data_IF_240181205647
#
_entry.id   IF_240181205647
#
_cell.length_a   1.000
_cell.length_b   1.000
_cell.length_c   1.000
_cell.angle_alpha   90.00
_cell.angle_beta   90.00
_cell.angle_gamma   90.00
#
_symmetry.space_group_name_H-M   'P 1'
#
loop_
_entity.id
_entity.type
_entity.pdbx_description
1 polymer ?
#
# COMPACT_ATOMS: atom_id res chain seq x y z
N UNK A 1 24.40 -34.33 25.39
CA UNK A 1 25.12 -35.59 26.00
C UNK A 1 24.61 -36.98 26.34
N UNK A 2 25.16 -37.89 25.75
CA UNK A 2 24.75 -38.96 26.32
C UNK A 2 25.01 -39.97 27.34
N UNK A 3 24.64 -40.63 28.56
CA UNK A 3 24.92 -40.69 29.79
C UNK A 3 26.55 -40.93 29.74
N UNK A 4 26.69 -42.07 28.97
CA UNK A 4 28.30 -42.25 28.99
C UNK A 4 29.20 -41.51 28.95
N UNK A 5 29.10 -40.48 28.01
CA UNK A 5 29.85 -38.91 28.00
C UNK A 5 29.77 -38.35 29.25
N UNK A 6 29.12 -38.32 29.81
CA UNK A 6 28.84 -36.95 31.57
C UNK A 6 29.54 -37.46 32.71
N UNK A 7 30.91 -37.69 32.38
CA UNK A 7 32.23 -37.54 32.83
C UNK A 7 33.54 -37.10 32.77
N UNK A 8 33.86 -36.18 32.90
CA UNK A 8 34.91 -35.27 33.29
C UNK A 8 36.39 -36.13 32.81
N UNK A 9 37.37 -35.98 32.27
CA UNK A 9 38.75 -36.56 31.86
C UNK A 9 39.41 -36.37 33.14
N UNK A 10 38.91 -35.99 34.55
CA UNK A 10 39.36 -36.29 36.24
C UNK A 10 38.39 -37.05 36.76
N UNK A 11 37.13 -38.20 35.86
CA UNK A 11 36.40 -39.14 36.54
C UNK A 11 35.49 -38.12 37.79
N UNK A 12 34.96 -37.48 37.62
CA UNK A 12 34.12 -37.06 38.15
C UNK A 12 32.69 -36.68 37.26
N UNK A 13 31.50 -36.49 38.00
CA UNK A 13 30.29 -36.16 36.89
C UNK A 13 30.28 -34.45 36.82
N UNK A 14 29.88 -34.52 35.32
CA UNK A 14 29.75 -33.33 34.67
C UNK A 14 28.29 -32.98 35.52
N UNK A 15 27.90 -31.88 35.41
CA UNK A 15 26.51 -31.21 35.87
C UNK A 15 26.43 -29.76 35.05
N UNK A 16 25.04 -29.76 34.80
CA UNK A 16 24.64 -28.74 33.65
C UNK A 16 25.38 -27.27 34.51
N UNK A 17 25.92 -26.53 33.42
CA UNK A 17 26.41 -25.37 34.06
C UNK A 17 25.47 -24.13 33.27
N UNK A 18 24.62 -24.53 32.14
CA UNK A 18 23.97 -23.11 31.08
C UNK A 18 23.09 -24.19 30.35
N UNK A 19 22.34 -23.87 29.53
CA UNK A 19 21.74 -24.13 28.72
C UNK A 19 21.85 -23.34 27.07
N UNK A 20 22.37 -23.62 26.18
CA UNK A 20 22.55 -22.87 24.79
C UNK A 20 20.76 -23.26 24.37
N UNK A 21 20.29 -21.99 23.61
CA UNK A 21 19.11 -21.49 23.01
C UNK A 21 19.25 -21.51 21.97
N UNK A 22 19.19 -22.09 20.44
CA UNK A 22 18.98 -21.23 19.41
C UNK A 22 17.22 -21.10 18.91
N UNK A 23 17.06 -20.59 17.71
CA UNK A 23 16.22 -19.78 17.58
C UNK A 23 15.54 -20.39 16.05
N UNK A 24 15.19 -21.07 15.18
CA UNK A 24 14.70 -21.82 14.19
C UNK A 24 13.65 -21.45 13.73
N UNK A 25 13.41 -20.56 12.72
CA UNK A 25 12.59 -19.93 11.61
C UNK A 25 11.99 -20.58 10.47
N UNK A 26 10.89 -21.77 10.24
CA UNK A 26 10.02 -21.76 9.43
C UNK A 26 9.36 -21.02 8.91
N UNK A 27 9.73 -20.71 7.83
CA UNK A 27 8.14 -19.89 6.74
C UNK A 27 7.37 -21.06 5.65
N UNK A 28 6.36 -20.94 6.13
CA UNK A 28 5.30 -21.74 5.07
C UNK A 28 4.13 -20.84 4.18
N UNK A 29 3.94 -21.01 3.32
CA UNK A 29 3.72 -20.31 2.16
C UNK A 29 2.40 -21.19 1.76
N UNK A 30 1.40 -21.08 1.60
CA UNK A 30 0.37 -21.70 1.45
C UNK A 30 -1.35 -21.68 0.51
N UNK A 31 -1.80 -21.97 -0.56
CA UNK A 31 -2.75 -21.89 -1.12
C UNK A 31 -4.18 -22.52 -1.24
N UNK A 32 -5.27 -21.82 -0.43
CA UNK A 32 -6.72 -22.55 -0.55
C UNK A 32 -7.49 -22.68 -1.37
N UNK A 33 -7.54 -23.10 -1.80
CA UNK A 33 -8.60 -23.20 -3.20
C UNK A 33 -10.35 -23.90 -2.87
N UNK A 34 -10.81 -23.38 -2.85
CA UNK A 34 -12.50 -23.56 -2.25
C UNK A 34 -13.10 -23.73 -3.99
N UNK A 35 -13.36 -25.06 -4.14
CA UNK A 35 -14.66 -25.41 -5.24
C UNK A 35 -15.91 -25.27 -4.66
N UNK A 36 -16.68 -24.47 -4.94
CA UNK A 36 -18.00 -23.68 -4.29
C UNK A 36 -18.74 -24.33 -5.48
N UNK A 37 -19.90 -25.41 -5.07
CA UNK A 37 -21.15 -25.29 -6.08
C UNK A 37 -22.48 -25.30 -5.58
N UNK A 38 -23.10 -24.13 -6.11
CA UNK A 38 -24.74 -23.96 -5.96
C UNK A 38 -25.50 -24.59 -6.59
N UNK A 39 -26.88 -24.96 -5.81
CA UNK A 39 -27.91 -25.38 -6.46
C UNK A 39 -28.57 -24.44 -6.95
N UNK A 40 -29.28 -24.99 -8.17
CA UNK A 40 -30.26 -23.94 -8.78
C UNK A 40 -31.49 -24.97 -8.96
N UNK A 41 -32.50 -23.88 -8.54
CA UNK A 41 -33.62 -24.05 -8.63
C UNK A 41 -34.63 -23.82 -9.62
N UNK A 42 -35.50 -24.44 -10.18
CA UNK A 42 -36.09 -23.69 -11.13
C UNK A 42 -38.15 -24.13 -11.26
N UNK A 43 -39.01 -23.51 -11.80
CA UNK A 43 -40.17 -24.29 -11.22
C UNK A 43 -40.40 -25.26 -12.75
N UNK A 44 -40.63 -26.56 -12.83
CA UNK A 44 -41.11 -27.04 -14.03
C UNK A 44 -42.41 -27.01 -14.95
N UNK A 45 -43.21 -26.43 -14.01
CA UNK A 45 -44.88 -26.13 -14.31
C UNK A 45 -44.73 -24.58 -15.51
N UNK A 46 -44.01 -23.79 -15.36
CA UNK A 46 -44.26 -22.50 -15.42
C UNK A 46 -42.78 -22.07 -16.17
N UNK A 47 -41.74 -22.67 -16.02
CA UNK A 47 -40.22 -22.55 -16.31
C UNK A 47 -39.95 -21.33 -16.65
N UNK A 48 -40.25 -19.95 -15.54
CA UNK A 48 -40.17 -18.85 -15.22
C UNK A 48 -39.46 -18.35 -14.33
N UNK A 49 -38.82 -19.50 -13.24
CA UNK A 49 -38.09 -18.65 -12.32
C UNK A 49 -36.77 -19.73 -12.16
N UNK A 50 -35.75 -18.99 -11.75
CA UNK A 50 -34.34 -19.46 -11.77
C UNK A 50 -33.97 -18.88 -10.21
N UNK A 51 -33.94 -19.45 -9.48
CA UNK A 51 -33.52 -19.15 -8.26
C UNK A 51 -32.34 -20.00 -7.97
N UNK A 52 -31.18 -19.26 -7.34
CA UNK A 52 -29.98 -19.88 -6.79
C UNK A 52 -29.57 -20.16 -5.54
N UNK A 53 -29.06 -21.23 -4.98
CA UNK A 53 -28.73 -21.08 -3.28
C UNK A 53 -27.81 -20.25 -3.09
N UNK A 54 -27.72 -19.17 -2.01
CA UNK A 54 -26.61 -18.31 -1.37
C UNK A 54 -25.48 -19.24 -1.74
N UNK A 55 -24.91 -18.61 -1.80
CA UNK A 55 -23.27 -18.85 -2.01
C UNK A 55 -22.51 -18.19 -0.01
N UNK A 56 -21.22 -18.37 0.22
CA UNK A 56 -20.31 -17.65 0.84
C UNK A 56 -20.61 -16.35 0.95
N UNK A 57 -20.42 -15.17 1.76
CA UNK A 57 -20.23 -13.88 1.38
C UNK A 57 -18.93 -13.73 1.10
N UNK A 58 -18.89 -12.95 0.29
CA UNK A 58 -17.41 -12.45 -0.61
C UNK A 58 -17.28 -10.73 -0.58
N UNK A 59 -16.31 -10.46 -0.22
CA UNK A 59 -15.52 -8.88 -0.56
C UNK A 59 -16.20 -8.55 -1.69
N UNK A 60 -16.45 -9.09 -2.88
CA UNK A 60 -16.79 -8.70 -4.09
C UNK A 60 -17.73 -9.80 -4.91
N UNK A 61 -18.99 -8.86 -5.37
CA UNK A 61 -19.63 -9.73 -6.08
C UNK A 61 -19.05 -10.83 -7.51
N UNK A 62 -18.80 -12.25 -7.66
CA UNK A 62 -18.75 -12.95 -8.51
C UNK A 62 -16.88 -12.63 -8.42
N UNK A 63 -16.16 -12.60 -7.87
CA UNK A 63 -14.83 -12.55 -7.05
C UNK A 63 -14.40 -13.65 -6.98
N UNK A 64 -13.33 -13.79 -7.65
CA UNK A 64 -12.51 -15.46 -7.43
C UNK A 64 -12.08 -15.29 -6.28
N UNK A 65 -10.89 -14.55 -5.77
CA UNK A 65 -10.06 -14.11 -4.67
C UNK A 65 -10.95 -13.72 -3.19
N UNK A 66 -10.68 -14.58 -2.37
CA UNK A 66 -10.67 -14.68 -1.42
C UNK A 66 -9.81 -13.19 -0.37
N UNK A 67 -10.90 -13.07 0.26
CA UNK A 67 -10.21 -11.57 1.16
C UNK A 67 -8.74 -12.01 1.70
N UNK A 68 -8.03 -12.84 1.88
CA UNK A 68 -6.64 -13.03 2.53
C UNK A 68 -5.69 -13.34 1.30
N UNK A 69 -6.25 -13.54 0.03
CA UNK A 69 -5.84 -13.69 -1.16
C UNK A 69 -5.56 -12.71 -1.39
N UNK A 70 -6.58 -11.42 -1.62
CA UNK A 70 -6.78 -10.05 -1.59
C UNK A 70 -5.72 -9.36 -1.02
N UNK A 71 -5.78 -9.64 0.29
CA UNK A 71 -4.68 -8.98 0.99
C UNK A 71 -3.37 -9.07 0.83
N UNK A 72 -2.85 -10.51 0.44
CA UNK A 72 -1.86 -10.96 0.25
C UNK A 72 -1.24 -10.51 -1.15
N UNK A 73 -2.35 -10.29 -1.95
CA UNK A 73 -2.07 -9.57 -3.28
C UNK A 73 -1.40 -7.99 -3.28
N UNK A 74 -2.52 -7.65 -2.54
CA UNK A 74 -2.04 -5.55 -2.05
C UNK A 74 -0.87 -5.34 -1.16
N UNK A 75 -0.64 -6.53 0.05
CA UNK A 75 0.98 -6.35 0.05
C UNK A 75 1.57 -6.56 -0.81
N UNK A 76 1.95 -7.62 -0.99
CA UNK A 76 2.94 -7.76 -2.05
C UNK A 76 3.57 -6.99 -3.27
N UNK A 77 1.92 -6.15 -3.60
CA UNK A 77 1.72 -5.36 -5.39
C UNK A 77 3.00 -3.69 -4.29
N UNK A 78 1.78 -3.64 -3.27
CA UNK A 78 2.38 -1.78 -2.62
C UNK A 78 3.24 -2.21 -1.42
N UNK A 79 3.41 -2.84 -0.53
CA UNK A 79 4.08 -2.66 0.45
C UNK A 79 5.62 -3.70 -0.22
N UNK A 80 5.70 -4.14 -0.55
CA UNK A 80 6.69 -5.29 -0.93
C UNK A 80 6.93 -4.85 -2.52
N UNK A 81 6.73 -4.17 -3.23
CA UNK A 81 6.83 -3.65 -4.63
C UNK A 81 7.05 -4.62 -5.85
N UNK A 82 6.42 -5.73 -5.50
CA UNK A 82 6.24 -6.96 -6.71
C UNK A 82 5.47 -6.46 -7.72
N UNK A 83 6.10 -6.48 -9.41
CA UNK A 83 5.43 -6.12 -10.32
C UNK A 83 4.00 -7.31 -10.65
N UNK A 84 2.78 -7.08 -10.84
CA UNK A 84 1.90 -8.20 -11.18
C UNK A 84 2.13 -8.91 -12.13
N UNK A 85 3.24 -9.05 -12.87
CA UNK A 85 3.69 -10.09 -13.65
C UNK A 85 4.88 -11.12 -13.00
N UNK A 86 5.41 -10.62 -12.23
CA UNK A 86 5.45 -11.35 -11.17
C UNK A 86 5.10 -12.09 -10.44
N UNK A 87 4.32 -11.41 -9.50
CA UNK A 87 3.27 -12.46 -8.89
C UNK A 87 2.67 -13.49 -9.58
N UNK A 88 1.86 -12.96 -11.15
CA UNK A 88 1.32 -14.10 -12.32
C UNK A 88 2.30 -14.79 -12.24
N UNK A 89 3.71 -14.99 -11.92
CA UNK A 89 4.54 -16.21 -12.35
C UNK A 89 4.88 -17.16 -10.87
N UNK A 90 4.64 -16.03 -9.86
CA UNK A 90 4.76 -16.73 -8.76
C UNK A 90 3.29 -17.71 -8.05
N UNK A 91 2.35 -17.46 -8.77
CA UNK A 91 1.32 -18.07 -8.30
C UNK A 91 1.39 -19.24 -9.44
N UNK A 92 1.39 -19.39 -10.33
CA UNK A 92 1.48 -19.97 -11.71
C UNK A 92 2.93 -21.26 -11.09
N UNK A 93 3.75 -20.94 -10.63
CA UNK A 93 4.85 -21.81 -9.69
C UNK A 93 4.14 -22.81 -8.78
N UNK A 94 3.09 -21.81 -7.88
CA UNK A 94 2.40 -22.50 -6.98
C UNK A 94 0.97 -23.68 -7.47
N UNK A 95 1.17 -23.73 -8.51
CA UNK A 95 -0.30 -24.21 -9.72
C UNK A 95 -1.08 -23.60 -9.39
N UNK A 96 -1.30 -22.03 -9.25
CA UNK A 96 -2.50 -21.34 -9.62
C UNK A 96 -2.38 -20.27 -10.75
N UNK A 97 -3.17 -20.83 -11.16
CA UNK A 97 -3.03 -19.68 -13.16
C UNK A 97 -4.04 -18.52 -12.85
N UNK A 98 -3.57 -17.61 -12.27
CA UNK A 98 -3.62 -15.81 -12.16
C UNK A 98 -3.54 -15.04 -13.12
N UNK A 99 -4.02 -14.97 -13.89
CA UNK A 99 -3.87 -13.67 -15.29
C UNK A 99 -3.61 -12.08 -14.54
N UNK A 100 -2.60 -11.39 -14.66
CA UNK A 100 -2.35 -10.64 -14.78
C UNK A 100 -3.37 -9.19 -14.56
N UNK A 101 -4.43 -9.50 -15.61
CA UNK A 101 -5.48 -8.46 -15.44
C UNK A 101 -6.24 -8.23 -14.04
N UNK A 102 -6.38 -9.79 -13.98
CA UNK A 102 -7.22 -10.10 -12.12
C UNK A 102 -6.90 -9.53 -11.75
N UNK A 103 -5.74 -9.62 -11.03
CA UNK A 103 -4.70 -9.22 -10.25
C UNK A 103 -5.11 -7.66 -9.64
N UNK A 104 -4.77 -6.76 -10.88
CA UNK A 104 -4.87 -5.29 -11.05
C UNK A 104 -6.32 -5.01 -10.90
N UNK A 105 -7.22 -5.74 -11.61
CA UNK A 105 -8.77 -5.31 -11.30
C UNK A 105 -8.94 -5.71 -9.45
N UNK A 106 -8.24 -6.94 -9.11
CA UNK A 106 -8.79 -6.92 -7.71
C UNK A 106 -8.07 -5.91 -7.03
N UNK A 107 -7.07 -5.96 -6.67
CA UNK A 107 -6.59 -4.55 -5.80
C UNK A 107 -7.16 -3.33 -6.32
N UNK A 108 -7.67 -2.86 -7.57
CA UNK A 108 -8.42 -1.41 -7.55
C UNK A 108 -10.05 -1.60 -6.75
N UNK A 109 -10.46 -2.69 -6.53
CA UNK A 109 -11.79 -3.40 -6.25
C UNK A 109 -11.33 -3.28 -4.84
N UNK A 110 -10.05 -3.49 -4.37
CA UNK A 110 -9.76 -3.54 -2.66
C UNK A 110 -9.75 -1.69 -2.25
N UNK A 111 -8.51 -0.90 -3.46
CA UNK A 111 -8.65 0.11 -2.91
C UNK A 111 -9.86 1.24 -3.22
N UNK A 112 -10.64 0.85 -3.92
CA UNK A 112 -12.33 1.28 -4.03
C UNK A 112 -12.92 1.13 -2.65
N UNK A 113 -13.06 -0.15 -2.14
CA UNK A 113 -13.72 -0.45 -0.80
C UNK A 113 -12.95 0.29 0.33
N UNK A 114 -11.93 0.58 0.30
CA UNK A 114 -10.75 1.53 1.45
C UNK A 114 -10.87 2.55 1.24
N UNK A 115 -11.52 3.41 0.42
CA UNK A 115 -12.05 5.13 0.12
C UNK A 115 -12.75 5.81 1.40
N UNK A 116 -13.74 5.07 2.22
CA UNK A 116 -14.12 5.62 3.25
C UNK A 116 -13.11 5.39 4.61
N UNK A 117 -12.30 4.72 4.57
CA UNK A 117 -10.92 4.97 5.20
C UNK A 117 -9.84 6.19 4.79
N UNK A 118 -9.81 6.51 4.02
CA UNK A 118 -9.06 7.20 3.27
C UNK A 118 -9.46 8.81 3.36
N UNK A 119 -10.90 8.68 3.25
CA UNK A 119 -12.33 9.93 3.35
C UNK A 119 -11.44 10.37 5.22
N UNK A 120 -11.90 9.28 5.75
CA UNK A 120 -11.58 9.63 7.16
C UNK A 120 -10.40 10.05 8.01
N UNK A 121 -9.03 9.88 7.27
CA UNK A 121 -7.28 9.99 7.14
C UNK A 121 -7.36 11.44 7.16
N UNK A 122 -8.45 11.73 5.86
CA UNK A 122 -8.12 13.36 5.37
C UNK A 122 -8.58 14.20 6.22
N UNK A 123 -9.99 14.07 7.11
CA UNK A 123 -10.36 14.05 7.51
C UNK A 123 -10.26 14.63 9.16
N UNK A 124 -9.42 13.96 9.74
CA UNK A 124 -8.08 13.85 10.81
C UNK A 124 -7.06 14.73 10.39
N UNK A 125 -6.27 14.43 9.24
CA UNK A 125 -5.40 15.65 8.98
C UNK A 125 -5.66 16.73 8.77
N UNK A 126 -6.91 17.03 7.93
CA UNK A 126 -7.90 18.63 8.08
C UNK A 126 -7.96 19.11 9.45
N UNK A 127 -8.59 18.55 10.29
CA UNK A 127 -8.81 18.57 11.76
C UNK A 127 -7.34 18.87 12.88
N UNK A 128 -6.80 18.77 12.29
CA UNK A 128 -5.09 18.92 12.85
C UNK A 128 -4.94 20.41 13.24
N UNK A 129 -5.01 21.17 12.05
CA UNK A 129 -4.52 22.72 12.10
C UNK A 129 -3.21 22.91 11.48
N UNK A 130 -2.69 21.48 11.35
CA UNK A 130 -1.51 21.50 10.89
C UNK A 130 -0.78 20.14 10.18
N UNK A 131 -0.64 21.01 8.64
CA UNK A 131 -0.34 20.04 8.08
C UNK A 131 0.96 20.09 7.21
N UNK A 132 1.90 19.12 7.20
CA UNK A 132 2.93 18.41 6.45
C UNK A 132 2.61 17.87 5.09
N UNK A 133 3.09 18.81 4.04
CA UNK A 133 2.93 18.11 2.57
C UNK A 133 4.49 17.83 1.76
N UNK A 134 4.80 17.32 1.02
CA UNK A 134 5.76 17.14 0.22
C UNK A 134 5.09 15.96 -1.14
N UNK A 135 5.63 16.02 -2.74
CA UNK A 135 5.41 15.40 -3.96
C UNK A 135 6.74 14.70 -4.01
N UNK A 136 6.50 13.30 -4.14
CA UNK A 136 7.16 12.58 -5.18
C UNK A 136 7.14 12.41 -6.38
N UNK A 137 7.82 12.85 -7.10
CA UNK A 137 7.84 11.71 -8.46
C UNK A 137 7.66 10.41 -9.03
N UNK A 138 6.40 10.08 -9.58
CA UNK A 138 6.26 8.57 -10.21
C UNK A 138 6.45 8.87 -12.11
N UNK A 139 6.70 7.87 -12.59
CA UNK A 139 6.86 7.45 -13.81
C UNK A 139 5.58 6.72 -14.73
N UNK A 140 4.62 6.98 -15.18
CA UNK A 140 3.70 6.28 -15.31
C UNK A 140 3.50 6.13 -16.96
N UNK A 141 3.32 5.14 -17.37
CA UNK A 141 3.51 4.70 -18.88
C UNK A 141 2.17 5.65 -19.60
N UNK A 142 2.48 5.70 -20.74
CA UNK A 142 1.32 6.59 -21.75
C UNK A 142 0.28 5.50 -22.31
N UNK A 143 -1.08 5.11 -22.13
CA UNK A 143 -1.61 4.99 -22.96
C UNK A 143 -1.14 4.72 -24.81
N UNK A 144 -0.90 3.77 -25.13
CA UNK A 144 -0.55 3.75 -26.25
C UNK A 144 0.60 2.54 -26.53
N UNK A 145 1.12 2.44 -27.74
CA UNK A 145 2.32 1.59 -27.90
C UNK A 145 3.34 1.89 -27.44
N UNK A 146 4.24 0.91 -27.30
CA UNK A 146 6.01 1.10 -27.00
C UNK A 146 6.06 2.40 -26.63
N UNK A 147 5.60 3.17 -28.17
CA UNK A 147 6.80 4.59 -28.40
C UNK A 147 6.10 5.98 -27.89
N UNK A 148 4.78 5.46 -27.18
CA UNK A 148 3.94 6.61 -26.33
C UNK A 148 5.08 7.12 -25.35
N UNK A 149 5.78 6.28 -24.78
CA UNK A 149 6.71 6.71 -23.97
C UNK A 149 6.06 6.53 -22.36
N UNK A 150 6.88 7.66 -21.39
CA UNK A 150 6.71 7.40 -19.97
C UNK A 150 6.28 9.34 -19.68
N UNK A 151 5.44 9.48 -18.82
CA UNK A 151 5.25 10.88 -18.24
C UNK A 151 5.27 10.69 -16.49
N UNK A 152 5.72 11.77 -16.07
CA UNK A 152 6.61 11.98 -15.00
C UNK A 152 5.02 12.63 -14.25
N UNK A 153 3.95 11.85 -13.58
CA UNK A 153 2.94 12.05 -11.80
C UNK A 153 3.83 12.61 -10.66
N UNK A 154 2.56 12.81 -9.88
CA UNK A 154 2.84 12.76 -8.57
C UNK A 154 2.33 12.21 -7.59
N UNK A 155 2.78 11.65 -6.29
CA UNK A 155 2.22 11.31 -5.31
C UNK A 155 2.28 12.56 -4.12
N UNK A 156 1.64 13.03 -4.06
CA UNK A 156 1.39 13.85 -2.80
C UNK A 156 1.31 13.10 -1.54
N UNK A 157 1.69 13.70 -0.53
CA UNK A 157 1.34 13.25 0.65
C UNK A 157 0.85 14.19 1.87
N UNK A 158 -0.19 14.17 2.48
CA UNK A 158 -0.36 14.92 3.50
C UNK A 158 -0.71 14.19 4.98
N UNK A 159 0.03 15.07 6.03
CA UNK A 159 0.21 13.95 7.36
C UNK A 159 0.10 15.55 8.38
N UNK A 160 -0.34 14.88 9.54
CA UNK A 160 -0.57 15.34 10.80
C UNK A 160 0.81 15.45 11.27
N UNK A 161 0.64 15.66 12.68
CA UNK A 161 1.55 15.39 14.04
C UNK A 161 1.56 14.01 14.30
N UNK A 162 0.25 13.78 14.29
CA UNK A 162 -0.05 12.51 15.25
C UNK A 162 -0.40 11.25 14.59
N UNK A 163 0.58 11.59 13.13
CA UNK A 163 1.26 10.36 12.19
C UNK A 163 -0.10 9.89 11.20
N UNK A 164 -1.62 10.68 11.36
CA UNK A 164 -2.87 10.33 10.27
C UNK A 164 -2.40 11.07 8.77
N UNK A 165 -1.81 10.29 8.07
CA UNK A 165 -1.69 10.89 6.98
C UNK A 165 -2.78 9.82 5.67
N UNK A 166 -2.71 10.62 4.13
CA UNK A 166 -3.44 10.40 2.86
C UNK A 166 -2.43 10.81 1.79
N UNK A 167 -2.58 10.49 0.71
CA UNK A 167 -1.92 10.15 -0.26
C UNK A 167 -2.93 10.65 -1.28
N UNK A 168 -2.53 11.50 -2.64
CA UNK A 168 -3.01 11.46 -3.73
C UNK A 168 -2.29 11.49 -4.56
N UNK A 169 -2.77 11.05 -5.66
CA UNK A 169 -2.25 10.91 -7.27
C UNK A 169 -2.67 11.56 -8.62
N UNK A 170 -1.65 12.60 -8.90
CA UNK A 170 -1.56 13.11 -10.15
C UNK A 170 -0.95 13.07 -11.01
N UNK A 171 -1.61 13.07 -12.51
CA UNK A 171 -0.61 12.46 -13.73
C UNK A 171 0.28 13.60 -13.94
N UNK A 172 0.28 15.07 -13.07
CA UNK A 172 1.32 16.26 -13.69
C UNK A 172 1.80 16.77 -12.16
N UNK A 173 3.12 17.70 -12.07
CA UNK A 173 2.95 18.52 -11.14
C UNK A 173 2.63 19.84 -11.18
N UNK A 174 1.12 20.05 -10.72
CA UNK A 174 0.19 21.50 -11.32
C UNK A 174 -0.17 22.08 -9.84
N UNK A 175 0.23 23.10 -9.49
CA UNK A 175 -0.41 24.19 -8.52
C UNK A 175 -2.02 23.86 -8.07
N UNK A 176 -2.99 22.90 -9.23
CA UNK A 176 -4.51 22.81 -9.14
C UNK A 176 -4.33 21.77 -7.89
N UNK A 177 -3.78 20.59 -8.17
CA UNK A 177 -3.89 19.33 -7.22
C UNK A 177 -3.59 20.16 -5.47
N UNK A 178 -2.41 20.24 -5.21
CA UNK A 178 -2.44 20.94 -3.79
C UNK A 178 -3.77 22.09 -3.52
N UNK A 179 -4.35 22.65 -4.56
CA UNK A 179 -5.17 23.75 -4.51
C UNK A 179 -6.46 23.32 -3.91
N UNK A 180 -6.65 22.38 -4.44
CA UNK A 180 -8.07 21.69 -4.92
C UNK A 180 -8.32 20.71 -3.17
N UNK A 181 -6.95 20.13 -3.02
CA UNK A 181 -6.50 19.24 -1.90
C UNK A 181 -6.91 20.28 -0.56
N UNK A 182 -6.18 21.38 -0.57
CA UNK A 182 -6.48 21.98 0.50
C UNK A 182 -7.27 22.81 0.77
N UNK A 183 -8.43 23.18 -0.13
CA UNK A 183 -9.42 24.09 -0.18
C UNK A 183 -10.74 23.94 1.32
N UNK A 184 -10.58 25.41 1.85
CA UNK A 184 -11.09 25.04 3.22
C UNK A 184 -10.27 25.01 4.22
N UNK A 185 -9.31 24.84 4.24
CA UNK A 185 -7.83 24.44 5.47
C UNK A 185 -8.16 25.31 6.11
N UNK A 186 -7.65 25.75 7.41
CA UNK A 186 -7.36 27.07 8.30
C UNK A 186 -6.12 26.64 9.08
N UNK A 187 -5.35 27.08 9.06
CA UNK A 187 -3.71 27.02 10.14
C UNK A 187 -2.62 26.83 9.28
N UNK A 188 -1.71 25.79 9.68
CA UNK A 188 -0.03 25.98 9.26
C UNK A 188 0.12 24.80 8.23
N UNK A 189 0.82 25.29 6.89
CA UNK A 189 1.43 24.32 6.24
C UNK A 189 2.53 24.74 6.07
N UNK A 190 3.18 23.19 6.48
CA UNK A 190 4.64 23.07 6.44
C UNK A 190 5.06 22.41 4.99
N UNK A 191 5.59 22.88 4.48
CA UNK A 191 5.79 22.60 2.60
C UNK A 191 7.24 23.20 2.08
N UNK A 192 7.61 22.35 1.12
CA UNK A 192 8.86 23.27 0.71
C UNK A 192 8.15 24.14 -0.51
N UNK A 193 9.23 25.11 -0.95
CA UNK A 193 8.70 26.41 -2.04
C UNK A 193 8.56 25.77 -2.85
N UNK A 194 7.60 25.14 -3.35
CA UNK A 194 7.43 24.79 -4.38
C UNK A 194 6.46 26.02 -4.84
N UNK A 195 6.09 26.77 -6.27
CA UNK A 195 5.35 27.73 -6.21
C UNK A 195 3.89 27.59 -6.53
N UNK A 196 4.09 26.34 -6.76
CA UNK A 196 2.62 25.80 -6.82
C UNK A 196 1.46 25.78 -5.52
N UNK A 197 2.31 25.96 -3.69
CA UNK A 197 1.48 26.34 -2.69
C UNK A 197 0.84 27.87 -2.93
N UNK A 198 1.71 29.22 -3.21
CA UNK A 198 1.73 30.14 -3.08
C UNK A 198 0.23 31.05 -3.23
N UNK A 199 -0.67 30.27 -4.10
CA UNK A 199 -2.40 30.47 -4.03
C UNK A 199 -3.04 30.07 -3.05
N UNK A 200 -2.42 29.38 -2.35
CA UNK A 200 -3.31 28.25 -0.75
C UNK A 200 -2.54 29.48 0.16
N UNK A 201 -1.46 30.25 0.31
CA UNK A 201 -1.19 30.86 1.35
C UNK A 201 -2.10 32.62 1.31
N UNK A 202 -2.16 32.84 -0.45
CA UNK A 202 -2.87 34.52 -0.47
C UNK A 202 -3.73 34.67 0.00
N UNK A 203 -4.80 33.68 0.67
CA UNK A 203 -6.42 33.83 1.08
C UNK A 203 -6.43 33.80 2.43
N UNK A 204 -5.07 34.22 3.42
CA UNK A 204 -4.62 34.92 4.65
C UNK A 204 -5.46 34.06 6.00
N UNK A 205 -6.15 32.52 5.70
CA UNK A 205 -6.41 31.89 6.37
C UNK A 205 -5.52 30.31 7.19
N UNK A 206 -4.38 30.53 6.11
CA UNK A 206 -3.26 29.28 6.00
C UNK A 206 -2.44 30.42 5.97
N UNK A 207 -1.31 29.50 7.27
CA UNK A 207 -0.09 30.16 7.38
C UNK A 207 1.12 29.50 6.79
N UNK A 208 2.09 30.04 6.06
CA UNK A 208 3.02 29.12 5.43
C UNK A 208 4.40 28.57 6.39
N UNK A 209 5.11 27.66 6.50
CA UNK A 209 6.08 26.95 7.38
C UNK A 209 6.75 26.09 6.67
N UNK A 210 7.68 27.20 6.34
CA UNK A 210 9.38 26.70 5.51
C UNK A 210 9.80 25.52 5.81
N UNK A 211 10.00 24.47 4.81
CA UNK A 211 10.81 23.42 5.34
C UNK A 211 12.32 23.33 5.27
N UNK A 212 12.89 23.68 6.34
CA UNK A 212 13.93 23.46 6.83
C UNK A 212 15.40 22.29 6.37
N UNK A 213 14.28 20.97 5.93
CA UNK A 213 15.02 20.13 5.54
C UNK A 213 15.23 20.72 3.72
N UNK A 214 14.07 21.01 3.10
CA UNK A 214 14.24 21.40 1.37
C UNK A 214 15.29 22.53 1.55
N UNK A 215 15.20 23.74 2.69
CA UNK A 215 16.56 24.33 2.42
C UNK A 215 17.87 24.19 2.62
N UNK A 216 17.92 23.58 3.64
CA UNK A 216 19.71 22.78 3.70
C UNK A 216 19.96 22.18 2.58
N UNK A 217 18.62 21.43 1.62
CA UNK A 217 19.26 20.54 0.66
C UNK A 217 19.57 21.60 -0.66
N UNK A 218 19.45 22.89 -0.65
CA UNK A 218 19.86 23.82 -1.59
C UNK A 218 20.76 23.82 -1.30
N UNK A 219 21.26 24.44 0.08
CA UNK A 219 22.80 25.32 0.76
C UNK A 219 24.30 24.12 0.26
N UNK A 220 23.55 22.84 0.57
CA UNK A 220 24.38 21.93 0.01
C UNK A 220 24.16 21.21 -1.34
N UNK A 221 23.58 21.72 -2.47
CA UNK A 221 23.57 21.65 -3.69
C UNK A 221 24.98 22.82 -4.34
N UNK A 222 24.57 24.14 -3.56
CA UNK A 222 25.31 25.30 -3.91
C UNK A 222 26.77 25.15 -3.36
N UNK A 223 27.23 24.06 -2.81
CA UNK A 223 28.84 23.84 -2.42
C UNK A 223 29.28 23.03 -3.95
N UNK A 224 28.98 22.91 -4.83
CA UNK A 224 29.08 22.47 -5.98
C UNK A 224 29.83 23.85 -7.02
N UNK A 225 28.96 24.75 -6.66
CA UNK A 225 28.95 25.98 -7.98
C UNK A 225 29.50 27.37 -7.13
N UNK A 226 29.45 27.27 -6.04
CA UNK A 226 29.16 28.43 -4.96
C UNK A 226 29.99 28.19 -3.53
N UNK A 227 31.44 27.51 -3.42
CA UNK A 227 31.68 26.87 -2.19
C UNK A 227 32.06 27.57 -1.19
#
# INVERSE_FOLDING_TARGET
LPADQRVCTCGNPLHVIGVESCLEVERIEMVIQHAIEREKYGCRKCEKVVAVAPGPDRPFEKGLLGVGFLANVATEHIVNHMPYYRLEQKYAREGVELGRSLLERSVAKVAARLKPLHDLLRAKVYASGLIFTDDTPVTIAQPGDRESGSKQGRVWIYLDREGNHCYEFTDSRQAKAPREWLRGFKGYIHADAFPGYDDVFVQGDVFEVACWAHARRKFVEAESSDP
#
